data_IF_640020214442
#
_entry.id   IF_640020214442
#
_cell.length_a   1.000
_cell.length_b   1.000
_cell.length_c   1.000
_cell.angle_alpha   90.00
_cell.angle_beta   90.00
_cell.angle_gamma   90.00
#
_symmetry.space_group_name_H-M   'P 1'
#
loop_
_entity.id
_entity.type
_entity.pdbx_description
1 polymer ?
#
# COMPACT_ATOMS: atom_id res chain seq x y z
N UNK A 1 46.03 12.81 19.32
CA UNK A 1 44.75 12.58 19.26
C UNK A 1 44.55 13.29 18.16
N UNK A 2 44.21 13.45 17.23
CA UNK A 2 43.21 13.93 15.90
C UNK A 2 42.01 14.45 16.05
N UNK A 3 41.64 15.76 15.06
CA UNK A 3 40.12 15.36 15.31
C UNK A 3 40.20 14.43 13.89
N UNK A 4 38.67 13.39 13.94
CA UNK A 4 38.59 12.75 12.96
C UNK A 4 37.41 13.16 12.04
N UNK A 5 37.51 13.69 10.52
CA UNK A 5 36.12 13.86 10.22
C UNK A 5 35.13 12.77 9.37
N UNK A 6 34.35 12.92 9.59
CA UNK A 6 33.55 11.78 9.18
C UNK A 6 31.96 11.58 8.86
N UNK A 7 31.36 12.29 7.94
CA UNK A 7 30.07 12.43 7.43
C UNK A 7 29.37 12.02 6.50
N UNK A 8 28.09 10.95 7.01
CA UNK A 8 27.34 10.45 6.05
C UNK A 8 25.85 10.79 6.15
N UNK A 9 26.04 10.67 4.81
CA UNK A 9 24.29 11.44 4.35
C UNK A 9 24.10 10.35 3.68
N UNK A 10 22.51 10.06 3.67
CA UNK A 10 21.38 9.28 3.54
C UNK A 10 20.92 9.60 2.58
N UNK A 11 21.17 9.10 1.21
CA UNK A 11 20.43 9.23 -0.20
C UNK A 11 19.27 9.30 -0.50
N UNK A 12 18.73 8.13 0.00
CA UNK A 12 17.47 7.00 -0.50
C UNK A 12 17.40 5.89 0.81
N UNK A 13 16.04 5.09 1.24
CA UNK A 13 16.16 4.02 2.04
C UNK A 13 17.26 3.01 1.49
N UNK A 14 18.01 2.76 2.62
CA UNK A 14 19.08 1.43 2.01
C UNK A 14 20.42 2.21 1.58
N UNK A 15 20.32 3.40 0.91
CA UNK A 15 22.05 3.76 0.47
C UNK A 15 22.25 5.07 1.48
N UNK A 16 23.61 5.07 1.64
CA UNK A 16 24.22 6.22 2.51
C UNK A 16 25.61 6.30 1.53
N UNK A 17 25.80 7.43 1.62
CA UNK A 17 27.14 8.17 1.49
C UNK A 17 27.92 8.72 2.35
N UNK A 18 28.92 7.95 2.70
CA UNK A 18 29.85 8.53 3.68
C UNK A 18 31.29 9.43 3.06
N UNK A 19 31.45 9.95 3.81
CA UNK A 19 32.41 11.22 3.31
C UNK A 19 33.59 11.02 4.59
N UNK A 20 34.80 10.94 4.03
CA UNK A 20 35.87 10.99 5.26
C UNK A 20 37.28 11.40 4.68
N UNK A 21 38.29 11.50 5.49
CA UNK A 21 39.36 12.02 4.89
C UNK A 21 40.18 10.86 4.12
N UNK A 22 39.79 9.40 4.27
CA UNK A 22 40.58 8.35 3.33
C UNK A 22 39.40 8.37 1.93
N UNK A 23 38.70 9.19 2.08
CA UNK A 23 37.25 9.68 0.42
C UNK A 23 36.07 9.14 0.53
N UNK A 24 35.43 8.99 -0.41
CA UNK A 24 34.09 9.05 -0.32
C UNK A 24 33.58 7.49 -0.51
N UNK A 25 32.82 6.78 0.09
CA UNK A 25 32.22 5.08 -0.20
C UNK A 25 30.91 5.19 0.35
N UNK A 26 30.32 4.28 -0.51
CA UNK A 26 28.87 4.09 -0.27
C UNK A 26 28.59 3.16 0.03
N UNK A 27 27.57 3.01 1.17
CA UNK A 27 27.15 1.72 1.30
C UNK A 27 25.42 1.34 1.26
N UNK A 28 25.24 0.20 0.52
CA UNK A 28 23.88 0.06 -0.04
C UNK A 28 23.54 -1.31 0.52
N UNK A 29 22.46 -1.76 1.02
CA UNK A 29 21.98 -2.65 1.89
C UNK A 29 20.91 -1.76 3.45
N UNK A 30 20.24 -2.88 3.67
CA UNK A 30 19.65 -2.81 5.09
C UNK A 30 20.42 -3.55 6.14
N UNK A 31 19.74 -2.88 7.13
CA UNK A 31 20.34 -3.29 8.44
C UNK A 31 21.14 -4.59 8.81
N UNK A 32 21.88 -5.05 8.83
CA UNK A 32 22.24 -6.85 8.66
C UNK A 32 22.44 -7.20 7.52
N UNK A 33 22.55 -6.53 6.41
CA UNK A 33 22.92 -7.28 4.93
C UNK A 33 23.28 -6.07 4.06
N UNK A 34 24.39 -5.13 3.82
CA UNK A 34 25.15 -4.63 3.15
C UNK A 34 26.15 -4.49 2.69
N UNK A 35 26.58 -4.08 1.42
CA UNK A 35 28.16 -3.80 0.76
C UNK A 35 27.79 -2.47 0.93
N UNK A 36 29.46 -1.98 1.44
CA UNK A 36 30.23 -0.95 1.44
C UNK A 36 31.35 -0.94 0.13
N UNK A 37 31.22 -0.18 -0.67
CA UNK A 37 31.83 0.02 -1.71
C UNK A 37 32.81 1.67 -1.56
N UNK A 38 34.21 1.43 -1.87
CA UNK A 38 35.06 2.89 -1.65
C UNK A 38 36.32 2.58 -2.14
N UNK A 39 37.15 3.35 -2.24
CA UNK A 39 38.60 3.39 -2.81
C UNK A 39 39.55 2.22 -2.35
N UNK A 40 39.11 1.76 -0.84
CA UNK A 40 39.72 0.20 -0.01
C UNK A 40 39.14 -0.58 -0.65
N UNK A 41 38.17 -0.93 -1.36
CA UNK A 41 37.60 -2.03 -2.12
C UNK A 41 36.05 -2.27 -1.83
N UNK A 42 35.35 -3.44 -2.01
CA UNK A 42 34.22 -3.74 -1.83
C UNK A 42 34.10 -4.79 -0.54
N UNK A 43 33.50 -4.11 -0.07
CA UNK A 43 33.03 -5.35 1.33
C UNK A 43 31.39 -5.46 1.56
N UNK A 44 31.17 -6.71 1.64
CA UNK A 44 29.76 -7.31 2.06
C UNK A 44 30.13 -7.66 3.59
N UNK A 45 28.68 -6.48 4.33
CA UNK A 45 28.50 -7.32 5.89
C UNK A 45 27.29 -7.65 6.20
N UNK A 46 27.30 -8.18 6.53
CA UNK A 46 26.35 -9.32 7.06
C UNK A 46 25.90 -9.75 9.02
N UNK A 47 25.16 -9.03 9.50
CA UNK A 47 24.50 -9.56 10.80
C UNK A 47 23.59 -9.14 11.21
N UNK A 48 23.60 -10.29 12.16
CA UNK A 48 21.62 -10.44 12.47
C UNK A 48 21.36 -9.34 13.47
N UNK A 49 20.76 -8.60 13.39
CA UNK A 49 20.05 -7.33 14.53
C UNK A 49 20.09 -7.63 16.01
N UNK A 50 20.73 -7.18 17.01
CA UNK A 50 20.18 -7.77 18.23
C UNK A 50 21.13 -8.56 18.85
N UNK A 51 21.72 -8.74 18.25
CA UNK A 51 22.50 -10.19 18.46
C UNK A 51 24.18 -9.96 18.53
N UNK A 52 24.45 -8.39 18.33
CA UNK A 52 25.58 -8.14 17.98
C UNK A 52 26.96 -9.23 17.72
N UNK A 53 26.48 -9.97 16.90
CA UNK A 53 26.84 -11.22 16.04
C UNK A 53 26.90 -10.41 14.10
N UNK A 54 27.87 -10.05 13.52
CA UNK A 54 28.16 -9.76 12.72
C UNK A 54 29.45 -10.02 11.76
N UNK A 55 29.13 -10.58 10.29
CA UNK A 55 30.38 -11.01 9.42
C UNK A 55 30.51 -10.00 8.17
N UNK A 56 32.09 -9.66 8.20
CA UNK A 56 32.83 -8.50 7.30
C UNK A 56 33.57 -9.51 6.31
N UNK A 57 33.30 -9.60 5.21
CA UNK A 57 34.07 -10.35 3.71
C UNK A 57 34.56 -9.16 2.97
N UNK A 58 35.78 -9.26 2.46
CA UNK A 58 36.45 -8.24 1.45
C UNK A 58 35.53 -8.93 0.11
N UNK A 59 34.57 -8.26 -0.91
CA UNK A 59 34.52 -9.31 -1.94
C UNK A 59 35.43 -8.70 -3.11
N UNK A 60 35.80 -7.58 -3.41
CA UNK A 60 36.66 -7.04 -4.09
C UNK A 60 37.85 -6.16 -3.78
N UNK A 61 38.84 -6.45 -4.21
CA UNK A 61 39.93 -5.56 -3.96
C UNK A 61 40.11 -4.28 -5.59
N UNK A 62 40.04 -3.17 -5.22
CA UNK A 62 40.50 -2.03 -6.15
C UNK A 62 41.67 -1.77 -6.76
N UNK A 63 42.60 -2.29 -7.81
CA UNK A 63 43.61 -1.68 -8.28
C UNK A 63 44.08 -0.42 -7.93
N UNK A 64 45.32 -0.28 -7.69
CA UNK A 64 45.79 0.77 -7.51
C UNK A 64 45.91 1.81 -8.55
N UNK A 65 46.08 1.36 -9.80
CA UNK A 65 45.48 2.65 -10.75
C UNK A 65 44.37 3.23 -10.68
N UNK A 66 43.08 2.83 -10.10
CA UNK A 66 42.35 3.84 -9.67
C UNK A 66 42.48 4.37 -8.65
N UNK A 67 43.27 4.58 -8.16
CA UNK A 67 43.63 5.29 -6.37
C UNK A 67 43.78 6.34 -7.26
N UNK A 68 44.34 7.21 -7.98
CA UNK A 68 45.04 8.44 -8.39
C UNK A 68 44.48 9.19 -9.35
N UNK A 69 43.65 8.60 -10.32
CA UNK A 69 42.92 8.93 -11.16
C UNK A 69 41.69 9.27 -11.72
N UNK A 70 40.36 8.61 -10.89
CA UNK A 70 39.36 8.34 -11.10
C UNK A 70 38.23 8.04 -10.11
N UNK A 71 37.87 9.32 -8.80
CA UNK A 71 37.23 8.84 -8.20
C UNK A 71 36.14 9.33 -7.91
N UNK A 72 35.72 10.77 -8.82
CA UNK A 72 34.63 11.24 -8.55
C UNK A 72 33.42 11.02 -9.87
N UNK A 73 34.12 10.75 -11.29
CA UNK A 73 33.43 10.69 -12.28
C UNK A 73 33.10 9.23 -12.36
N UNK A 74 33.93 7.77 -12.46
CA UNK A 74 33.96 6.35 -11.80
C UNK A 74 32.96 6.04 -10.80
N UNK A 75 32.93 6.66 -9.85
CA UNK A 75 32.38 6.69 -9.16
C UNK A 75 30.69 7.20 -8.72
N UNK A 76 30.64 8.24 -9.25
CA UNK A 76 29.13 8.98 -9.83
C UNK A 76 28.45 7.76 -10.85
N UNK A 77 29.30 7.70 -11.72
CA UNK A 77 28.93 6.15 -12.75
C UNK A 77 28.76 4.92 -11.81
N UNK A 78 29.63 4.38 -11.23
CA UNK A 78 29.66 2.91 -10.63
C UNK A 78 28.27 3.45 -9.78
N UNK A 79 28.02 5.08 -8.71
CA UNK A 79 26.78 5.00 -7.93
C UNK A 79 25.67 5.23 -8.53
N UNK A 80 25.71 5.78 -9.77
CA UNK A 80 24.66 5.57 -11.02
C UNK A 80 24.00 4.25 -11.32
N UNK A 81 25.01 3.92 -11.58
CA UNK A 81 25.19 2.17 -12.22
C UNK A 81 24.52 1.44 -10.57
N UNK A 82 24.99 1.55 -9.66
CA UNK A 82 24.56 1.10 -8.67
C UNK A 82 23.37 1.97 -7.62
N UNK A 83 22.96 2.80 -8.10
CA UNK A 83 21.30 3.27 -8.01
C UNK A 83 20.74 2.37 -9.26
N UNK A 84 21.12 2.46 -10.03
CA UNK A 84 20.36 1.89 -11.33
C UNK A 84 20.64 0.06 -10.83
N UNK A 85 21.36 -0.75 -10.30
CA UNK A 85 21.68 -2.38 -9.89
C UNK A 85 20.63 -2.36 -8.46
N UNK A 86 20.46 -1.21 -7.37
CA UNK A 86 20.33 -1.60 -6.27
C UNK A 86 18.53 -0.90 -6.23
N UNK A 87 17.85 -0.31 -7.01
CA UNK A 87 16.41 0.00 -7.11
C UNK A 87 15.95 -0.37 -8.28
N UNK A 88 16.62 -1.45 -9.18
CA UNK A 88 15.66 -2.47 -10.60
C UNK A 88 15.70 -3.55 -10.01
N UNK A 89 14.59 -4.11 -9.50
CA UNK A 89 14.29 -5.16 -9.75
C UNK A 89 14.23 -5.34 -10.71
N UNK A 90 14.13 -6.80 -11.62
CA UNK A 90 14.37 -7.45 -12.74
C UNK A 90 13.13 -6.86 -13.07
N UNK A 91 11.81 -6.50 -12.82
CA UNK A 91 11.02 -5.61 -13.21
C UNK A 91 10.80 -4.25 -13.77
N UNK A 92 12.21 -3.31 -13.13
CA UNK A 92 12.18 -1.99 -13.47
C UNK A 92 13.45 -2.22 -14.60
N UNK A 93 14.10 -3.13 -14.74
CA UNK A 93 14.54 -3.40 -16.04
C UNK A 93 13.69 -3.78 -17.52
N UNK A 94 13.14 -4.64 -17.50
CA UNK A 94 11.62 -5.12 -18.03
C UNK A 94 10.72 -4.28 -18.59
N UNK A 95 10.29 -3.29 -17.27
CA UNK A 95 9.41 -2.03 -17.65
C UNK A 95 10.13 -0.78 -18.28
N UNK A 96 11.36 -0.31 -17.96
CA UNK A 96 11.84 0.35 -18.86
C UNK A 96 12.54 -0.26 -20.42
N UNK A 97 12.41 -1.48 -20.41
CA UNK A 97 13.14 -2.14 -22.27
C UNK A 97 11.31 -2.68 -22.67
N UNK A 98 10.36 -2.07 -22.16
CA UNK A 98 9.11 -2.49 -22.61
C UNK A 98 8.51 -1.55 -22.92
N UNK A 99 8.46 -0.17 -22.14
CA UNK A 99 8.18 1.50 -22.37
C UNK A 99 8.74 1.94 -23.77
N UNK A 100 9.72 1.67 -23.60
CA UNK A 100 10.72 2.14 -25.27
C UNK A 100 10.37 1.33 -26.44
N UNK A 101 9.30 -0.21 -26.20
CA UNK A 101 9.19 -0.81 -27.37
C UNK A 101 7.68 -0.38 -27.73
N UNK A 102 6.76 -0.07 -27.09
CA UNK A 102 5.52 -0.22 -27.15
C UNK A 102 4.96 1.15 -27.30
N UNK A 103 4.00 1.46 -28.21
CA UNK A 103 4.24 2.99 -28.80
C UNK A 103 2.18 3.04 -28.73
N UNK A 104 1.55 1.98 -27.63
CA UNK A 104 0.31 1.40 -27.14
C UNK A 104 -0.34 1.50 -26.21
N UNK A 105 -0.76 2.78 -25.19
CA UNK A 105 -1.67 2.49 -23.75
C UNK A 105 -2.05 0.76 -23.42
N UNK A 106 -2.21 -0.15 -24.54
CA UNK A 106 -2.82 -1.34 -24.08
C UNK A 106 -2.15 -2.23 -24.18
N UNK A 107 -0.92 -2.09 -25.01
CA UNK A 107 0.07 -3.06 -24.93
C UNK A 107 1.01 -2.72 -23.82
N UNK A 108 1.36 -1.32 -23.15
CA UNK A 108 1.78 -1.59 -22.02
C UNK A 108 0.63 -2.16 -20.72
N UNK A 109 -0.24 -1.67 -20.44
CA UNK A 109 -1.22 -2.53 -19.83
C UNK A 109 -0.92 -3.64 -19.43
N UNK A 110 -0.91 -4.48 -20.66
CA UNK A 110 -0.81 -5.84 -20.88
C UNK A 110 0.37 -6.35 -20.33
N UNK A 111 1.84 -5.77 -20.81
CA UNK A 111 2.63 -6.08 -20.43
C UNK A 111 2.75 -5.95 -18.90
N UNK A 112 2.72 -4.39 -18.02
CA UNK A 112 2.28 -4.41 -16.74
C UNK A 112 1.52 -5.87 -16.17
N UNK A 113 0.25 -6.09 -16.45
CA UNK A 113 -0.04 -7.16 -16.06
C UNK A 113 0.82 -8.36 -15.78
N UNK A 114 1.68 -8.65 -16.64
CA UNK A 114 2.43 -9.75 -17.30
C UNK A 114 3.35 -9.96 -16.20
N UNK A 115 4.25 -8.64 -15.82
CA UNK A 115 5.35 -8.07 -15.00
C UNK A 115 4.73 -8.47 -13.46
N UNK A 116 4.29 -7.80 -13.35
CA UNK A 116 2.88 -8.30 -11.83
C UNK A 116 2.70 -8.96 -11.19
N UNK A 117 1.82 -9.99 -12.35
CA UNK A 117 1.75 -11.76 -12.01
C UNK A 117 2.78 -12.51 -11.44
N UNK A 118 4.17 -11.71 -12.75
CA UNK A 118 5.08 -12.64 -12.13
C UNK A 118 5.64 -12.73 -10.89
N UNK A 119 5.23 -11.69 -10.14
CA UNK A 119 6.11 -11.23 -8.98
C UNK A 119 5.33 -11.84 -7.70
N UNK A 120 3.81 -11.30 -7.71
CA UNK A 120 2.78 -11.87 -6.94
C UNK A 120 2.43 -13.06 -7.28
N UNK A 121 3.39 -14.17 -6.41
CA UNK A 121 3.68 -15.34 -5.93
C UNK A 121 2.23 -15.45 -4.97
N UNK A 122 1.53 -16.88 -4.94
CA UNK A 122 0.64 -16.33 -3.88
C UNK A 122 0.87 -16.43 -2.52
N UNK A 123 2.32 -16.96 -2.08
CA UNK A 123 2.81 -16.73 -0.76
C UNK A 123 3.13 -14.98 -0.54
N UNK A 124 3.46 -14.48 -1.68
CA UNK A 124 3.69 -13.04 -1.13
C UNK A 124 2.54 -12.05 -1.48
N UNK A 125 1.41 -12.33 -1.90
CA UNK A 125 0.04 -11.81 -2.09
C UNK A 125 -0.41 -11.33 -0.92
N UNK A 126 -0.88 -12.60 0.27
CA UNK A 126 -1.02 -12.38 1.16
C UNK A 126 -0.11 -11.63 2.60
N UNK A 127 1.35 -11.73 2.08
CA UNK A 127 2.15 -10.56 2.45
C UNK A 127 1.32 -9.13 2.57
N UNK A 128 1.57 -8.77 1.00
CA UNK A 128 1.56 -7.21 1.05
C UNK A 128 0.30 -6.85 1.23
N UNK A 129 -1.52 -7.75 1.09
CA UNK A 129 -2.27 -7.30 1.63
C UNK A 129 -2.16 -7.75 2.92
N UNK A 130 -1.53 -8.36 3.90
CA UNK A 130 -1.43 -8.18 5.12
C UNK A 130 -0.69 -6.77 5.80
N UNK A 131 0.48 -5.87 5.29
CA UNK A 131 1.12 -5.10 5.32
C UNK A 131 0.37 -3.62 4.86
N UNK A 132 -0.68 -3.59 3.69
CA UNK A 132 -1.39 -3.20 3.35
C UNK A 132 -2.62 -2.63 4.58
N UNK A 133 -3.11 -3.52 4.79
CA UNK A 133 -4.27 -3.55 5.77
C UNK A 133 -4.10 -3.15 7.25
N UNK A 134 -2.07 -3.51 7.81
CA UNK A 134 -1.54 -3.06 9.28
C UNK A 134 -1.43 -1.51 8.48
N UNK A 135 -1.07 -1.02 7.30
CA UNK A 135 -0.95 0.40 7.01
C UNK A 135 -2.14 1.51 7.07
N UNK A 136 -3.14 0.79 7.20
CA UNK A 136 -4.31 1.49 6.60
C UNK A 136 -4.23 2.45 8.20
N UNK A 137 -3.97 4.35 8.00
CA UNK A 137 -4.79 5.00 8.76
C UNK A 137 -5.93 5.68 8.84
N UNK A 138 -6.79 5.19 9.29
CA UNK A 138 -8.05 5.45 9.32
C UNK A 138 -8.83 6.33 10.65
N UNK A 139 -9.42 7.64 10.78
CA UNK A 139 -10.32 7.77 11.95
C UNK A 139 -11.14 6.80 12.85
N UNK A 140 -11.26 5.92 12.12
CA UNK A 140 -12.38 4.56 12.63
C UNK A 140 -11.69 3.10 12.65
N UNK A 141 -12.03 2.39 14.02
CA UNK A 141 -11.17 1.21 13.74
C UNK A 141 -12.07 0.30 12.73
N UNK A 142 -11.26 -0.14 12.13
CA UNK A 142 -12.13 -1.44 10.59
C UNK A 142 -11.05 -2.86 11.15
N UNK A 143 -12.00 -3.83 10.99
CA UNK A 143 -11.12 -5.26 10.66
C UNK A 143 -11.66 -6.06 9.58
N UNK A 144 -10.29 -6.03 8.36
CA UNK A 144 -10.73 -6.90 7.04
C UNK A 144 -9.84 -8.12 7.44
N UNK A 145 -10.93 -9.23 7.25
CA UNK A 145 -10.53 -10.68 6.73
C UNK A 145 -10.55 -10.55 5.40
N UNK A 146 -10.32 -11.81 4.97
CA UNK A 146 -9.87 -11.70 3.10
C UNK A 146 -9.37 -12.95 2.84
N UNK A 147 -10.63 -13.64 2.00
CA UNK A 147 -9.79 -15.11 1.44
C UNK A 147 -9.70 -15.06 -0.07
N UNK A 148 -8.43 -15.13 -0.69
CA UNK A 148 -8.20 -14.85 -2.61
C UNK A 148 -8.34 -16.56 -3.13
N UNK A 149 -9.36 -16.56 -3.53
CA UNK A 149 -9.76 -17.87 -4.59
C UNK A 149 -8.81 -17.92 -6.24
N UNK A 150 -8.02 -18.18 -6.16
CA UNK A 150 -7.00 -18.07 -7.37
C UNK A 150 -8.17 -18.62 -8.80
N UNK A 151 -8.51 -19.72 -8.16
CA UNK A 151 -9.48 -20.54 -9.46
C UNK A 151 -10.31 -19.89 -10.49
N UNK A 152 -11.08 -18.91 -9.34
CA UNK A 152 -12.09 -18.59 -9.55
C UNK A 152 -11.84 -16.83 -9.68
N UNK A 153 -10.88 -16.15 -9.38
CA UNK A 153 -10.34 -14.99 -9.69
C UNK A 153 -11.36 -14.18 -8.90
N UNK A 154 -11.70 -14.54 -7.40
CA UNK A 154 -12.91 -14.03 -6.83
C UNK A 154 -11.89 -13.83 -5.33
N UNK A 155 -11.99 -12.66 -5.11
CA UNK A 155 -11.68 -12.19 -3.28
C UNK A 155 -12.98 -12.42 -2.80
N UNK A 156 -12.85 -13.09 -1.42
CA UNK A 156 -13.87 -12.82 -0.67
C UNK A 156 -13.39 -11.71 0.65
N UNK A 157 -14.20 -10.79 0.80
CA UNK A 157 -13.74 -9.74 2.03
C UNK A 157 -14.99 -9.85 3.13
N UNK A 158 -14.41 -10.29 4.78
CA UNK A 158 -15.30 -9.84 5.75
C UNK A 158 -14.59 -8.33 6.24
N UNK A 159 -15.40 -7.87 6.53
CA UNK A 159 -15.38 -6.24 6.96
C UNK A 159 -15.86 -5.79 8.29
N UNK A 160 -15.29 -5.49 9.51
CA UNK A 160 -16.44 -5.17 10.48
C UNK A 160 -15.91 -3.81 10.16
N UNK A 161 -17.11 -2.68 10.62
CA UNK A 161 -17.23 -1.56 9.92
C UNK A 161 -17.60 -0.08 11.63
N UNK A 162 -17.03 0.77 11.41
CA UNK A 162 -17.60 2.11 12.24
C UNK A 162 -19.12 1.37 12.63
N UNK A 163 -18.93 1.65 14.19
CA UNK A 163 -20.43 1.95 15.06
C UNK A 163 -20.69 3.39 13.88
N UNK A 164 -22.21 3.02 14.18
CA UNK A 164 -23.23 4.27 14.13
C UNK A 164 -22.78 5.57 15.08
N UNK A 165 -22.10 5.09 16.26
CA UNK A 165 -22.00 6.29 17.35
C UNK A 165 -20.70 6.56 17.26
N UNK A 166 -19.94 5.84 16.53
CA UNK A 166 -18.25 6.66 16.61
C UNK A 166 -18.70 7.95 15.29
N UNK A 167 -19.62 7.79 14.66
CA UNK A 167 -19.60 8.79 13.32
C UNK A 167 -19.69 10.43 13.78
N UNK A 168 -18.75 11.40 13.25
CA UNK A 168 -19.23 12.90 13.94
C UNK A 168 -20.52 13.37 14.34
N UNK A 169 -20.90 13.75 15.50
CA UNK A 169 -22.24 14.37 15.64
C UNK A 169 -22.38 15.56 15.39
N UNK A 170 -21.11 16.93 14.83
CA UNK A 170 -21.12 18.24 14.73
C UNK A 170 -20.75 18.11 13.58
N UNK A 171 -21.07 19.25 12.99
CA UNK A 171 -20.61 20.16 11.34
C UNK A 171 -20.54 21.39 12.03
N UNK A 172 -19.57 21.97 10.94
CA UNK A 172 -19.28 23.44 10.83
C UNK A 172 -20.20 24.04 10.05
N UNK A 173 -21.14 25.27 10.10
CA UNK A 173 -21.83 25.82 9.49
C UNK A 173 -21.38 27.09 9.18
N UNK A 174 -20.67 28.26 7.87
CA UNK A 174 -20.40 29.42 7.79
C UNK A 174 -21.75 30.14 7.57
N UNK A 175 -21.92 30.90 8.45
CA UNK A 175 -22.96 32.26 8.57
C UNK A 175 -21.60 33.08 8.61
N UNK A 176 -22.21 34.31 7.60
CA UNK A 176 -21.65 35.88 7.67
C UNK A 176 -20.40 35.79 8.06
N UNK A 177 -19.39 34.61 7.40
CA UNK A 177 -17.75 34.63 7.54
C UNK A 177 -17.31 34.08 8.59
N UNK A 178 -17.82 33.62 9.58
CA UNK A 178 -17.80 33.23 10.79
C UNK A 178 -18.00 31.59 10.70
N UNK A 179 -17.27 30.66 11.36
CA UNK A 179 -17.57 29.48 11.54
C UNK A 179 -18.70 28.99 12.87
N UNK A 180 -19.95 28.64 13.00
CA UNK A 180 -20.10 28.27 13.85
C UNK A 180 -20.35 26.52 13.80
N UNK A 181 -19.97 26.05 15.22
CA UNK A 181 -20.42 24.62 15.40
C UNK A 181 -22.06 24.56 15.57
N UNK A 182 -22.75 23.28 14.72
CA UNK A 182 -24.11 22.85 14.83
C UNK A 182 -23.80 21.60 14.85
N UNK A 183 -25.05 20.76 15.98
CA UNK A 183 -25.17 19.73 15.98
C UNK A 183 -25.76 18.97 14.87
N UNK A 184 -25.53 17.87 14.57
CA UNK A 184 -25.94 17.24 13.24
C UNK A 184 -27.54 16.51 13.54
N UNK A 185 -28.45 16.47 12.54
CA UNK A 185 -29.41 16.02 13.20
C UNK A 185 -29.84 14.22 12.84
N UNK A 186 -30.60 13.32 13.34
CA UNK A 186 -30.36 11.96 13.26
C UNK A 186 -30.27 11.73 11.92
N UNK A 187 -31.01 12.12 10.90
CA UNK A 187 -31.43 11.51 9.81
C UNK A 187 -29.87 11.86 8.86
N UNK A 188 -29.25 13.71 9.40
CA UNK A 188 -27.73 13.71 8.69
C UNK A 188 -27.01 12.45 9.17
N UNK A 189 -26.80 12.00 10.35
CA UNK A 189 -25.70 10.92 11.08
C UNK A 189 -25.93 9.76 9.98
N UNK A 190 -27.48 9.46 9.87
CA UNK A 190 -27.51 8.60 9.40
C UNK A 190 -27.28 8.49 7.39
N UNK A 191 -27.33 9.58 6.80
CA UNK A 191 -26.49 9.52 5.92
C UNK A 191 -25.34 9.85 5.51
N UNK A 192 -24.76 10.43 6.39
CA UNK A 192 -22.94 10.28 6.34
C UNK A 192 -22.67 8.79 7.10
N UNK A 193 -23.24 8.11 7.64
CA UNK A 193 -22.80 6.90 7.91
C UNK A 193 -22.96 5.95 6.99
N UNK A 194 -24.13 6.38 6.09
CA UNK A 194 -24.14 5.42 4.79
C UNK A 194 -22.70 5.67 3.85
N UNK A 195 -22.34 7.03 3.43
CA UNK A 195 -21.64 7.46 2.99
C UNK A 195 -20.23 6.88 3.54
N UNK A 196 -19.80 7.12 4.41
CA UNK A 196 -18.58 6.04 4.94
C UNK A 196 -18.78 4.56 4.74
N UNK A 197 -19.53 3.71 5.31
CA UNK A 197 -19.43 2.60 5.19
C UNK A 197 -19.16 2.08 3.61
N UNK A 198 -19.84 2.96 2.55
CA UNK A 198 -20.10 2.52 1.45
C UNK A 198 -18.66 3.11 0.75
N UNK A 199 -18.35 4.11 1.29
CA UNK A 199 -16.81 4.72 0.97
C UNK A 199 -15.70 3.90 1.05
N UNK A 200 -15.57 3.43 2.62
CA UNK A 200 -15.17 1.90 3.20
C UNK A 200 -14.78 1.22 2.01
N UNK A 201 -15.85 0.46 1.62
CA UNK A 201 -16.22 -0.69 0.80
C UNK A 201 -15.15 -0.06 -0.81
N UNK A 202 -15.63 0.72 -1.37
CA UNK A 202 -14.79 1.45 -2.64
C UNK A 202 -13.40 1.30 -2.00
N UNK A 203 -13.22 2.36 -1.17
CA UNK A 203 -11.48 2.66 -1.06
C UNK A 203 -10.88 1.02 -1.06
N UNK A 204 -11.70 -0.30 0.03
CA UNK A 204 -10.51 -1.23 0.45
C UNK A 204 -11.02 -2.30 -1.03
N UNK A 205 -11.49 -2.42 -1.27
CA UNK A 205 -11.91 -2.98 -2.58
C UNK A 205 -11.18 -2.29 -3.85
N UNK A 206 -11.13 -0.61 -4.06
CA UNK A 206 -9.90 -0.04 -5.07
C UNK A 206 -8.81 -0.76 -4.90
N UNK A 207 -8.27 -0.61 -3.80
CA UNK A 207 -7.31 -1.32 -3.50
C UNK A 207 -6.58 -2.57 -3.55
N UNK A 208 -7.30 -3.57 -3.46
CA UNK A 208 -7.34 -4.79 -3.62
C UNK A 208 -6.73 -4.95 -5.83
N UNK A 209 -8.01 -4.58 -5.67
CA UNK A 209 -7.99 -4.75 -7.34
C UNK A 209 -6.71 -3.86 -7.81
N UNK A 210 -6.25 -3.04 -7.38
CA UNK A 210 -4.92 -2.49 -7.44
C UNK A 210 -3.38 -3.51 -7.00
N UNK A 211 -4.03 -4.36 -6.30
CA UNK A 211 -2.77 -5.09 -5.75
C UNK A 211 -2.15 -6.55 -6.88
N UNK A 212 -3.91 -6.98 -7.49
CA UNK A 212 -3.14 -8.29 -8.05
C UNK A 212 -4.69 -8.07 -8.90
N UNK A 213 -3.68 -8.33 -10.60
CA UNK A 213 -4.54 -8.61 -11.78
C UNK A 213 -5.20 -9.66 -11.88
N UNK A 214 -4.86 -10.46 -11.04
CA UNK A 214 -5.63 -11.90 -10.93
C UNK A 214 -6.90 -12.35 -10.09
N UNK A 215 -7.04 -10.55 -9.45
CA UNK A 215 -8.72 -10.61 -8.48
C UNK A 215 -9.34 -9.79 -9.41
N UNK A 216 -9.91 -10.45 -10.10
CA UNK A 216 -11.09 -10.24 -11.44
C UNK A 216 -12.67 -9.30 -10.61
N UNK A 217 -13.20 -9.93 -9.97
CA UNK A 217 -14.03 -9.87 -8.84
C UNK A 217 -13.83 -10.04 -7.36
N UNK A 218 -14.33 -9.60 -6.50
CA UNK A 218 -14.43 -9.13 -5.03
C UNK A 218 -16.08 -9.17 -4.75
N UNK A 219 -16.15 -10.27 -3.46
CA UNK A 219 -17.39 -10.50 -2.89
C UNK A 219 -17.18 -9.54 -1.67
N UNK A 220 -17.37 -8.71 -0.97
CA UNK A 220 -17.53 -7.82 0.01
C UNK A 220 -18.71 -7.99 0.70
N UNK A 221 -18.88 -8.24 2.16
CA UNK A 221 -19.51 -9.04 3.07
C UNK A 221 -19.34 -7.72 4.30
N UNK A 222 -20.44 -6.95 4.93
CA UNK A 222 -19.48 -6.61 6.25
C UNK A 222 -20.67 -5.65 7.50
N UNK A 223 -20.08 -6.19 8.68
CA UNK A 223 -20.88 -6.14 9.57
C UNK A 223 -20.80 -5.53 10.51
N UNK A 224 -21.74 -4.67 11.21
CA UNK A 224 -21.19 -3.82 12.51
C UNK A 224 -22.14 -4.82 13.59
N UNK A 225 -21.60 -4.39 15.13
CA UNK A 225 -21.46 -4.61 15.97
C UNK A 225 -23.13 -4.19 16.74
N UNK A 226 -23.64 -4.57 16.71
CA UNK A 226 -24.89 -4.30 17.46
C UNK A 226 -25.80 -4.82 19.07
N UNK A 227 -26.08 -4.24 19.77
CA UNK A 227 -26.13 -4.68 21.24
C UNK A 227 -27.75 -5.14 20.52
N UNK A 228 -27.96 -6.74 21.03
CA UNK A 228 -29.44 -7.39 20.97
C UNK A 228 -30.06 -6.76 22.12
N UNK A 229 -31.74 -6.92 21.95
CA UNK A 229 -33.04 -6.85 23.02
C UNK A 229 -32.24 -7.33 24.53
N UNK A 230 -31.37 -8.22 24.97
CA UNK A 230 -30.71 -8.48 26.09
C UNK A 230 -29.64 -8.33 26.20
N UNK A 231 -29.10 -7.81 25.45
CA UNK A 231 -27.48 -6.59 25.61
C UNK A 231 -26.13 -7.37 24.98
N UNK A 232 -26.38 -8.10 25.01
CA UNK A 232 -25.48 -9.17 24.08
C UNK A 232 -25.16 -8.09 22.88
N UNK A 233 -23.26 -8.39 22.39
CA UNK A 233 -23.30 -7.67 21.04
C UNK A 233 -22.84 -8.49 19.53
N UNK A 234 -24.12 -8.66 18.60
CA UNK A 234 -24.26 -9.53 17.97
C UNK A 234 -23.52 -8.45 16.43
N UNK A 235 -22.80 -9.53 15.86
CA UNK A 235 -22.62 -9.08 13.90
C UNK A 235 -23.97 -9.30 13.38
N UNK A 236 -24.42 -8.02 12.73
CA UNK A 236 -25.17 -7.61 12.09
C UNK A 236 -24.50 -7.27 10.88
N UNK A 237 -24.91 -8.46 9.41
CA UNK A 237 -24.44 -8.01 8.42
C UNK A 237 -24.97 -6.98 7.67
N UNK A 238 -24.92 -5.57 7.11
CA UNK A 238 -25.71 -4.59 7.13
C UNK A 238 -25.51 -4.78 5.44
N UNK A 239 -24.80 -5.06 4.26
CA UNK A 239 -24.63 -5.38 3.29
C UNK A 239 -23.63 -5.78 2.93
N UNK A 240 -23.45 -6.88 1.18
CA UNK A 240 -22.78 -7.25 0.69
C UNK A 240 -23.08 -7.21 -0.49
N UNK A 241 -21.98 -7.13 -1.22
CA UNK A 241 -21.76 -6.50 -2.82
C UNK A 241 -20.59 -7.66 -3.48
N UNK A 242 -20.85 -7.60 -4.76
CA UNK A 242 -20.13 -8.42 -5.61
C UNK A 242 -19.29 -7.48 -6.56
N UNK A 243 -18.40 -6.60 -6.55
CA UNK A 243 -18.23 -5.96 -7.18
C UNK A 243 -17.08 -6.70 -8.03
N UNK A 244 -17.22 -6.18 -9.45
CA UNK A 244 -16.19 -6.50 -10.96
C UNK A 244 -15.48 -5.50 -11.27
N UNK A 245 -14.42 -5.91 -11.31
CA UNK A 245 -12.60 -4.90 -11.83
C UNK A 245 -13.13 -4.20 -13.03
N UNK A 246 -13.79 -4.51 -14.08
CA UNK A 246 -14.20 -3.82 -15.09
C UNK A 246 -14.83 -2.66 -14.96
N UNK A 247 -15.62 -2.52 -14.08
CA UNK A 247 -16.66 -1.20 -13.20
C UNK A 247 -15.40 -0.50 -12.71
N UNK A 248 -14.73 -0.69 -12.18
CA UNK A 248 -13.85 0.18 -11.55
C UNK A 248 -12.75 0.90 -12.20
N UNK A 249 -11.72 -0.34 -13.57
CA UNK A 249 -11.58 0.26 -14.24
C UNK A 249 -11.67 1.32 -15.54
N UNK A 250 -13.07 1.43 -15.49
CA UNK A 250 -13.94 2.28 -16.77
C UNK A 250 -14.49 3.53 -15.81
N UNK A 251 -14.24 3.63 -14.73
CA UNK A 251 -15.06 4.97 -13.36
C UNK A 251 -14.17 5.46 -13.19
N UNK A 252 -14.09 6.81 -13.05
CA UNK A 252 -13.59 8.03 -12.53
C UNK A 252 -13.94 7.88 -10.93
N UNK A 253 -13.64 6.97 -9.99
CA UNK A 253 -13.75 7.34 -8.60
C UNK A 253 -13.98 8.61 -7.63
N UNK A 254 -13.17 9.84 -8.55
CA UNK A 254 -13.21 10.90 -7.69
C UNK A 254 -14.24 11.74 -7.90
N UNK A 255 -14.94 11.14 -8.59
CA UNK A 255 -16.24 11.85 -8.24
C UNK A 255 -17.59 11.09 -8.41
N UNK A 256 -17.75 10.24 -7.86
CA UNK A 256 -18.70 8.95 -7.69
C UNK A 256 -19.08 9.26 -6.12
N UNK A 257 -20.79 9.08 -6.05
CA UNK A 257 -21.27 8.81 -4.48
C UNK A 257 -20.60 7.38 -4.17
N UNK A 258 -20.67 7.41 -3.42
CA UNK A 258 -19.97 6.11 -2.50
C UNK A 258 -21.30 4.82 -2.74
N UNK A 259 -22.54 5.19 -2.17
CA UNK A 259 -23.44 4.59 -1.91
C UNK A 259 -24.23 4.50 -3.68
N UNK A 260 -24.35 5.76 -4.66
CA UNK A 260 -24.89 4.96 -5.57
C UNK A 260 -23.92 4.54 -6.69
N UNK A 261 -22.53 4.40 -6.39
CA UNK A 261 -21.81 3.49 -7.09
C UNK A 261 -22.05 2.10 -6.81
N UNK A 262 -22.04 1.56 -5.17
CA UNK A 262 -22.23 0.54 -5.17
C UNK A 262 -23.48 -0.40 -5.22
N UNK A 263 -24.30 0.54 -5.48
CA UNK A 263 -25.90 0.26 -5.94
C UNK A 263 -25.80 -0.38 -7.05
N UNK A 264 -24.98 -0.03 -8.22
CA UNK A 264 -25.00 -0.45 -9.36
C UNK A 264 -24.58 -2.03 -9.59
N UNK A 265 -24.22 -2.11 -8.70
CA UNK A 265 -23.50 -4.09 -8.65
C UNK A 265 -24.84 -5.03 -8.18
N UNK A 266 -24.48 -6.30 -8.34
CA UNK A 266 -25.27 -7.35 -7.84
C UNK A 266 -24.99 -7.00 -5.79
N UNK A 267 -25.84 -6.45 -5.30
CA UNK A 267 -25.86 -6.22 -3.84
C UNK A 267 -27.46 -6.85 -2.93
N UNK A 268 -26.91 -7.12 -1.95
CA UNK A 268 -27.77 -7.71 -0.56
C UNK A 268 -27.92 -6.42 0.44
N UNK A 269 -28.08 -5.14 0.37
CA UNK A 269 -28.34 -3.68 1.26
C UNK A 269 -29.74 -3.90 1.62
N UNK A 270 -30.35 -3.35 2.61
CA UNK A 270 -31.79 -3.02 3.10
C UNK A 270 -31.97 -1.83 3.71
N UNK A 271 -31.89 -0.78 3.15
CA UNK A 271 -32.10 0.54 3.93
C UNK A 271 -33.57 0.99 3.53
N UNK A 272 -34.05 1.79 4.84
CA UNK A 272 -35.18 2.16 4.96
C UNK A 272 -35.47 3.10 4.58
N UNK A 273 -36.41 3.94 4.36
CA UNK A 273 -36.65 5.34 3.88
C UNK A 273 -36.02 6.63 5.07
N UNK A 274 -36.06 6.37 6.39
CA UNK A 274 -35.73 6.60 7.42
C UNK A 274 -33.90 6.65 7.46
N UNK A 275 -33.15 6.27 6.23
CA UNK A 275 -32.04 6.00 6.26
C UNK A 275 -31.21 4.63 7.22
N UNK A 276 -32.54 4.49 7.86
CA UNK A 276 -31.53 2.63 8.73
C UNK A 276 -31.25 1.34 7.87
N UNK A 277 -29.90 1.29 8.01
CA UNK A 277 -29.96 -0.15 7.68
C UNK A 277 -29.80 -1.05 8.51
N UNK A 278 -30.54 -2.74 7.88
CA UNK A 278 -30.93 -3.45 8.14
C UNK A 278 -30.44 -4.75 8.09
N UNK A 279 -30.43 -5.39 8.99
CA UNK A 279 -29.19 -6.65 8.93
C UNK A 279 -29.95 -7.44 7.75
N UNK A 280 -28.63 -8.16 7.43
CA UNK A 280 -28.91 -8.86 5.84
C UNK A 280 -28.16 -10.11 5.84
N UNK A 281 -29.01 -11.29 4.87
CA UNK A 281 -27.96 -12.47 5.17
C UNK A 281 -27.05 -12.00 3.90
N UNK A 282 -25.68 -12.15 4.31
CA UNK A 282 -24.69 -12.18 3.14
C UNK A 282 -24.89 -13.17 1.53
N UNK A 283 -24.03 -12.91 0.86
CA UNK A 283 -23.84 -14.04 0.14
C UNK A 283 -22.80 -14.84 0.24
N UNK A 284 -23.30 -16.33 -0.08
CA UNK A 284 -22.43 -17.37 0.00
C UNK A 284 -21.27 -17.01 -1.10
#
# INVERSE_FOLDING_TARGET
MGLRFRKTVKLCKGVKLNVSKSGLSVTVGKKGASVNIGKNGVYGNLGIPGTGISYRQKLLDMPDKLKEEAVESELIDIVSMSCDVLNETEVQKEWNRLEKTSSRKEEQLELKKLVLSSLLNKENLNEVMEDFVASIQLPFEISINYDFYKEQHCLYVDMDLPEIEDIPKECFTQQDGKMKKKKKTQTQIKEDYIQIVFGLAVFVCSYFFNMSFDIERILISSYTQRRNSEGDLKDEYIYSIKFSRNVFEETDLTKVDPYEFCMNFENRCHILSNKTMKEIVPFD
#
